data_IF_777339055397
#
_entry.id   IF_777339055397
#
_cell.length_a   1.000
_cell.length_b   1.000
_cell.length_c   1.000
_cell.angle_alpha   90.00
_cell.angle_beta   90.00
_cell.angle_gamma   90.00
#
_symmetry.space_group_name_H-M   'P 1'
#
loop_
_entity.id
_entity.type
_entity.pdbx_description
1 polymer ?
#
# COMPACT_ATOMS: atom_id res chain seq x y z
N UNK A 1 1.92 25.23 -23.55
CA UNK A 1 1.98 24.66 -22.33
C UNK A 1 0.23 24.54 -21.33
N UNK A 2 -0.62 24.21 -22.30
CA UNK A 2 -2.39 24.18 -21.71
C UNK A 2 -3.41 22.89 -21.67
N UNK A 3 -2.84 21.88 -22.60
CA UNK A 3 -3.81 21.35 -23.11
C UNK A 3 -3.54 19.78 -22.28
N UNK A 4 -2.44 20.19 -21.77
CA UNK A 4 -2.25 18.82 -20.75
C UNK A 4 -3.03 19.02 -19.34
N UNK A 5 -3.09 20.08 -18.70
CA UNK A 5 -4.20 20.50 -17.51
C UNK A 5 -5.69 20.03 -17.47
N UNK A 6 -6.07 20.16 -18.91
CA UNK A 6 -7.57 19.99 -19.29
C UNK A 6 -8.14 18.22 -19.59
N UNK A 7 -6.90 17.62 -19.87
CA UNK A 7 -7.07 16.42 -20.11
C UNK A 7 -6.75 15.55 -18.57
N UNK A 8 -6.02 16.02 -18.08
CA UNK A 8 -5.72 15.52 -16.21
C UNK A 8 -7.39 15.74 -15.66
N UNK A 9 -7.70 17.08 -15.86
CA UNK A 9 -9.05 17.10 -14.78
C UNK A 9 -9.87 16.71 -15.20
N UNK A 10 -10.14 16.33 -16.77
CA UNK A 10 -11.05 15.32 -17.57
C UNK A 10 -11.17 14.19 -16.94
N UNK A 11 -9.52 13.51 -16.88
CA UNK A 11 -9.52 12.38 -16.29
C UNK A 11 -9.74 11.93 -14.82
N UNK A 12 -9.51 13.13 -14.15
CA UNK A 12 -10.08 13.16 -12.60
C UNK A 12 -11.68 13.58 -12.37
N UNK A 13 -11.85 13.61 -13.42
CA UNK A 13 -13.21 14.00 -13.49
C UNK A 13 -14.14 12.40 -13.44
N UNK A 14 -13.35 12.27 -14.66
CA UNK A 14 -13.97 10.64 -14.80
C UNK A 14 -13.87 9.41 -13.69
N UNK A 15 -12.54 9.51 -12.90
CA UNK A 15 -12.44 9.05 -11.88
C UNK A 15 -13.59 8.83 -10.84
N UNK A 16 -14.01 10.02 -10.54
CA UNK A 16 -15.07 10.54 -9.63
C UNK A 16 -16.68 9.52 -9.90
N UNK A 17 -16.43 8.25 -9.40
CA UNK A 17 -17.75 7.06 -9.73
C UNK A 17 -18.86 7.90 -9.18
N UNK A 18 -19.75 8.17 -9.95
CA UNK A 18 -21.00 8.15 -9.51
C UNK A 18 -21.73 7.66 -8.59
N UNK A 19 -20.98 7.17 -7.19
CA UNK A 19 -21.52 5.98 -6.27
C UNK A 19 -22.05 6.29 -4.97
N UNK A 20 -22.82 7.25 -4.87
CA UNK A 20 -23.62 7.38 -3.66
C UNK A 20 -24.84 6.85 -3.83
N UNK A 21 -25.22 5.59 -2.58
CA UNK A 21 -26.62 5.47 -2.17
C UNK A 21 -27.19 6.18 -1.18
N UNK A 22 -28.09 6.42 -1.78
CA UNK A 22 -28.87 8.02 -1.58
C UNK A 22 -30.41 8.50 -1.42
N UNK A 23 -31.44 8.27 0.06
CA UNK A 23 -32.50 8.47 0.22
C UNK A 23 -33.13 7.50 1.14
N UNK A 24 -33.86 7.63 2.33
CA UNK A 24 -34.61 6.73 2.55
C UNK A 24 -35.77 8.11 3.31
N UNK A 25 -37.04 8.34 2.76
CA UNK A 25 -37.90 8.87 2.62
C UNK A 25 -39.25 8.64 2.83
N UNK A 26 -40.30 8.64 3.59
CA UNK A 26 -41.42 8.15 4.17
C UNK A 26 -42.64 8.90 3.46
N UNK A 27 -42.96 8.42 2.58
CA UNK A 27 -44.24 9.20 2.16
C UNK A 27 -45.80 8.32 2.96
N UNK A 28 -47.04 9.04 3.19
CA UNK A 28 -48.21 9.02 3.28
C UNK A 28 -48.51 7.99 1.86
N UNK A 29 -49.69 7.55 1.88
CA UNK A 29 -50.67 7.30 0.55
C UNK A 29 -51.38 8.56 0.40
N UNK A 30 -51.91 9.52 1.14
CA UNK A 30 -53.12 10.77 0.73
C UNK A 30 -52.48 11.77 0.98
N UNK A 31 -52.03 13.14 0.30
CA UNK A 31 -51.33 14.65 0.73
C UNK A 31 -51.99 15.05 2.01
N UNK A 32 -50.76 15.50 2.63
CA UNK A 32 -50.48 16.65 3.54
C UNK A 32 -50.81 15.49 5.21
N UNK A 33 -49.80 14.51 5.34
CA UNK A 33 -49.93 13.35 6.28
C UNK A 33 -50.32 14.24 7.69
N UNK A 34 -51.69 13.66 8.56
CA UNK A 34 -51.77 14.30 9.41
C UNK A 34 -50.90 13.80 10.98
N UNK A 35 -49.56 13.18 10.27
CA UNK A 35 -48.88 12.72 11.36
C UNK A 35 -47.13 12.48 11.20
N UNK A 36 -46.06 12.21 11.81
CA UNK A 36 -44.93 12.35 11.71
C UNK A 36 -44.75 11.34 11.94
N UNK A 37 -43.25 10.54 11.48
CA UNK A 37 -42.36 9.33 12.08
C UNK A 37 -41.38 9.88 13.10
N UNK A 38 -41.64 9.17 14.34
CA UNK A 38 -40.80 8.73 15.45
C UNK A 38 -40.98 7.98 16.27
N UNK A 39 -39.85 6.97 17.10
CA UNK A 39 -38.65 7.19 17.08
C UNK A 39 -38.10 6.64 15.37
N UNK A 40 -37.24 6.75 15.12
CA UNK A 40 -36.61 6.14 13.69
C UNK A 40 -35.39 5.92 13.68
N UNK A 41 -35.15 4.44 13.92
CA UNK A 41 -33.54 4.02 13.75
C UNK A 41 -33.90 2.96 12.23
N UNK A 42 -32.25 3.67 11.88
CA UNK A 42 -32.06 2.87 10.62
C UNK A 42 -30.70 2.37 11.01
N UNK A 43 -30.50 1.07 11.20
CA UNK A 43 -29.41 0.22 11.14
C UNK A 43 -29.39 -0.72 10.13
N UNK A 44 -27.92 -0.61 9.90
CA UNK A 44 -27.21 -1.71 9.11
C UNK A 44 -26.37 -2.60 10.03
N UNK A 45 -26.17 -4.11 9.91
CA UNK A 45 -25.05 -4.80 10.14
C UNK A 45 -24.31 -5.34 9.01
N UNK A 46 -23.40 -5.22 9.69
CA UNK A 46 -21.88 -5.39 8.57
C UNK A 46 -21.28 -6.79 8.97
N UNK A 47 -20.63 -7.62 8.24
CA UNK A 47 -20.09 -9.05 8.88
C UNK A 47 -19.12 -9.15 7.86
N UNK A 48 -17.95 -9.71 8.50
CA UNK A 48 -16.91 -10.34 7.91
C UNK A 48 -17.10 -10.75 6.57
N UNK A 49 -17.98 -11.39 6.00
CA UNK A 49 -18.24 -11.93 4.91
C UNK A 49 -18.69 -11.06 3.85
N UNK A 50 -18.75 -9.81 4.39
CA UNK A 50 -18.75 -8.91 3.10
C UNK A 50 -19.89 -8.33 2.13
N UNK A 51 -21.05 -9.56 2.83
CA UNK A 51 -22.30 -9.18 1.85
C UNK A 51 -23.35 -8.20 1.85
N UNK A 52 -24.29 -8.91 0.88
CA UNK A 52 -25.26 -7.50 1.09
C UNK A 52 -25.87 -7.45 2.84
N UNK A 53 -25.70 -6.06 3.54
CA UNK A 53 -25.74 -6.08 4.54
C UNK A 53 -27.34 -6.39 4.78
N UNK A 54 -27.71 -6.69 5.95
CA UNK A 54 -29.03 -6.59 6.46
C UNK A 54 -29.48 -5.36 6.98
N UNK A 55 -30.29 -4.82 6.40
CA UNK A 55 -31.12 -3.16 7.44
C UNK A 55 -32.41 -3.00 7.72
N UNK A 56 -32.62 -2.88 9.44
CA UNK A 56 -33.48 -2.60 9.82
C UNK A 56 -34.08 -1.13 9.91
N UNK A 57 -34.90 -1.00 9.28
CA UNK A 57 -35.65 0.29 9.46
C UNK A 57 -36.68 0.43 10.96
N UNK A 58 -36.63 0.68 11.94
CA UNK A 58 -37.48 0.71 13.36
C UNK A 58 -38.22 2.09 13.28
N UNK A 59 -39.57 2.09 13.32
CA UNK A 59 -39.83 3.44 13.42
C UNK A 59 -41.15 3.33 14.15
N UNK A 60 -41.98 4.00 14.81
CA UNK A 60 -43.65 4.64 15.13
C UNK A 60 -44.25 5.78 13.80
N UNK A 61 -45.32 6.08 14.49
CA UNK A 61 -45.96 7.10 14.00
C UNK A 61 -46.42 7.85 15.50
N UNK A 62 -46.40 8.89 15.12
CA UNK A 62 -46.82 10.09 16.16
C UNK A 62 -47.72 10.46 15.63
N UNK A 63 -48.89 11.16 16.15
CA UNK A 63 -49.70 11.92 15.69
C UNK A 63 -49.86 12.82 16.47
N UNK A 64 -49.74 14.26 15.95
CA UNK A 64 -50.30 15.56 17.21
C UNK A 64 -51.77 15.83 18.00
N UNK A 65 -51.32 16.25 19.18
CA UNK A 65 -52.84 16.67 19.57
C UNK A 65 -53.10 17.05 19.19
N UNK A 66 -54.98 16.16 19.18
CA UNK A 66 -56.35 17.07 18.31
C UNK A 66 -56.27 16.47 16.73
N UNK A 67 -55.64 15.81 16.63
CA UNK A 67 -55.53 14.86 15.22
C UNK A 67 -55.78 13.55 15.70
N UNK A 68 -56.04 13.02 14.38
CA UNK A 68 -56.72 11.53 14.11
C UNK A 68 -56.16 10.85 13.04
N UNK A 69 -54.87 9.86 13.20
CA UNK A 69 -54.61 9.25 11.72
C UNK A 69 -55.78 8.80 10.84
N UNK A 70 -55.89 8.87 9.55
CA UNK A 70 -56.57 8.01 8.83
C UNK A 70 -55.72 6.86 8.45
N UNK A 71 -57.19 5.46 7.93
CA UNK A 71 -56.02 4.09 7.80
C UNK A 71 -55.38 4.62 6.41
N UNK A 72 -54.12 4.19 6.42
CA UNK A 72 -53.83 4.48 5.13
C UNK A 72 -51.95 3.83 4.70
N UNK A 73 -51.92 3.26 3.71
CA UNK A 73 -50.63 2.74 3.62
C UNK A 73 -49.60 3.84 3.96
N UNK A 74 -48.27 3.33 4.32
CA UNK A 74 -47.10 4.09 4.52
C UNK A 74 -45.92 3.53 2.97
N UNK A 75 -45.36 4.39 2.35
CA UNK A 75 -44.56 4.13 1.63
C UNK A 75 -43.07 4.34 1.72
N UNK A 76 -42.04 3.53 2.00
CA UNK A 76 -40.49 4.42 2.01
C UNK A 76 -39.91 3.85 0.55
N UNK A 77 -39.36 4.93 0.31
CA UNK A 77 -38.09 5.25 -1.05
C UNK A 77 -37.14 4.98 -0.36
N UNK A 78 -36.57 4.11 -0.83
CA UNK A 78 -35.36 3.13 -0.45
C UNK A 78 -34.26 3.41 -1.85
N UNK A 79 -33.08 3.31 -1.22
CA UNK A 79 -31.86 3.88 -2.54
C UNK A 79 -31.00 2.58 -2.48
N UNK A 80 -30.81 2.00 -3.84
CA UNK A 80 -30.62 1.11 -4.25
C UNK A 80 -31.28 -0.13 -4.49
N UNK A 81 -31.09 -1.05 -5.03
CA UNK A 81 -31.69 -2.59 -4.67
C UNK A 81 -31.66 -3.21 -3.47
N UNK A 82 -32.83 -3.88 -3.50
CA UNK A 82 -33.53 -4.46 -2.10
C UNK A 82 -33.02 -6.53 -2.20
N UNK A 83 -33.04 -7.22 -1.17
CA UNK A 83 -33.56 -8.90 -1.54
C UNK A 83 -35.24 -9.22 -1.04
N UNK A 84 -35.35 -9.80 -1.75
CA UNK A 84 -36.68 -10.04 -0.56
C UNK A 84 -36.91 -11.34 -0.34
N UNK A 85 -37.27 -11.02 0.92
CA UNK A 85 -37.61 -12.33 2.12
C UNK A 85 -38.07 -13.44 1.53
N UNK A 86 -37.11 -14.64 1.14
CA UNK A 86 -37.91 -16.11 0.92
C UNK A 86 -39.37 -16.40 1.67
N UNK A 87 -40.48 -16.75 0.83
CA UNK A 87 -41.35 -17.30 1.46
C UNK A 87 -42.50 -16.08 2.14
N UNK A 88 -41.97 -14.71 2.01
CA UNK A 88 -43.13 -14.09 2.37
C UNK A 88 -43.94 -14.05 0.71
N UNK A 89 -43.82 -14.30 -0.25
CA UNK A 89 -45.41 -14.64 -1.51
C UNK A 89 -43.93 -13.83 -2.22
N UNK A 90 -44.95 -13.66 -3.94
CA UNK A 90 -44.69 -12.72 -4.48
C UNK A 90 -45.02 -11.10 -4.54
N UNK A 91 -44.08 -10.65 -5.26
CA UNK A 91 -44.40 -8.79 -5.43
C UNK A 91 -45.92 -8.80 -5.52
N UNK A 92 -46.23 -7.56 -5.35
CA UNK A 92 -47.41 -7.09 -5.91
C UNK A 92 -47.37 -6.33 -7.45
N UNK A 93 -48.24 -6.94 -8.02
CA UNK A 93 -48.52 -6.71 -9.64
C UNK A 93 -49.37 -5.18 -9.44
N UNK A 94 -49.83 -4.73 -8.39
CA UNK A 94 -50.59 -3.23 -8.55
C UNK A 94 -49.68 -2.32 -8.18
N UNK A 95 -48.40 -2.54 -7.13
CA UNK A 95 -47.18 -1.36 -7.44
C UNK A 95 -45.78 -1.82 -8.24
N UNK A 96 -46.34 -2.39 -8.62
CA UNK A 96 -45.11 -2.28 -9.86
C UNK A 96 -45.88 -1.44 -11.31
N UNK A 97 -47.03 -1.93 -11.38
CA UNK A 97 -48.01 -1.30 -12.66
C UNK A 97 -47.48 0.23 -12.23
N UNK A 98 -47.76 0.81 -11.16
CA UNK A 98 -47.92 1.77 -10.63
C UNK A 98 -46.51 2.75 -10.56
N UNK A 99 -45.14 1.62 -10.61
CA UNK A 99 -44.01 2.13 -11.05
C UNK A 99 -43.51 2.27 -12.53
N UNK A 100 -44.72 1.46 -13.38
CA UNK A 100 -44.24 1.23 -14.92
C UNK A 100 -44.89 2.84 -15.41
N UNK A 101 -46.13 2.67 -14.81
CA UNK A 101 -47.22 3.66 -15.61
C UNK A 101 -46.26 5.41 -15.27
N UNK A 102 -45.84 5.41 -14.22
CA UNK A 102 -44.49 6.69 -14.03
C UNK A 102 -43.68 6.87 -15.01
N UNK A 103 -43.39 6.00 -15.68
CA UNK A 103 -42.36 5.21 -17.11
C UNK A 103 -40.67 5.09 -16.35
N UNK A 104 -40.89 4.19 -15.09
CA UNK A 104 -39.70 3.77 -14.86
C UNK A 104 -39.75 2.38 -15.65
N UNK A 105 -38.45 1.63 -14.99
CA UNK A 105 -38.48 0.00 -15.61
C UNK A 105 -37.51 -0.91 -14.41
N UNK A 106 -39.30 -1.86 -14.22
CA UNK A 106 -38.61 -2.41 -12.76
C UNK A 106 -37.94 -4.12 -13.42
N UNK A 107 -37.08 -3.80 -12.36
CA UNK A 107 -35.76 -4.68 -12.51
C UNK A 107 -35.97 -5.72 -11.12
N UNK A 108 -37.19 -5.82 -10.62
CA UNK A 108 -37.14 -6.63 -9.26
C UNK A 108 -37.86 -6.33 -8.26
N UNK A 109 -38.50 -7.48 -7.57
CA UNK A 109 -39.44 -7.18 -6.74
C UNK A 109 -39.93 -8.24 -5.95
N UNK A 110 -41.05 -8.28 -4.92
CA UNK A 110 -41.09 -8.98 -3.70
C UNK A 110 -41.46 -8.58 -2.50
N UNK A 111 -41.68 -8.98 -1.20
CA UNK A 111 -42.11 -8.29 0.10
C UNK A 111 -40.94 -8.57 1.39
N UNK A 112 -40.98 -7.50 1.87
CA UNK A 112 -40.13 -7.43 2.92
C UNK A 112 -40.61 -8.02 4.28
N UNK A 113 -39.75 -8.46 4.98
CA UNK A 113 -39.90 -8.71 6.71
C UNK A 113 -41.15 -7.37 7.77
N UNK A 114 -42.00 -7.83 7.85
CA UNK A 114 -42.34 -6.88 8.88
C UNK A 114 -42.74 -6.92 9.73
N UNK A 115 -41.85 -6.38 11.01
CA UNK A 115 -42.51 -7.39 12.43
C UNK A 115 -42.80 -6.07 13.30
N UNK A 116 -43.94 -6.37 14.82
CA UNK A 116 -44.10 -5.47 15.61
C UNK A 116 -43.23 -5.73 16.57
N UNK A 117 -42.55 -4.64 17.28
CA UNK A 117 -42.39 -4.92 19.20
C UNK A 117 -42.96 -4.13 19.78
N UNK A 118 -43.19 -4.41 20.91
CA UNK A 118 -44.35 -3.98 22.42
C UNK A 118 -42.71 -3.32 23.23
N UNK A 119 -42.63 -2.61 23.50
CA UNK A 119 -41.79 -1.71 24.31
C UNK A 119 -41.74 -2.36 25.21
N UNK A 120 -42.99 -2.48 26.35
CA UNK A 120 -43.12 -3.25 27.27
C UNK A 120 -42.78 -4.70 28.00
N UNK A 121 -43.05 -5.32 27.14
CA UNK A 121 -42.22 -6.61 27.16
C UNK A 121 -40.84 -7.12 27.27
N UNK A 122 -40.63 -6.99 29.02
CA UNK A 122 -39.16 -6.77 28.68
C UNK A 122 -38.70 -8.63 28.63
N UNK A 123 -37.61 -8.67 28.15
CA UNK A 123 -37.44 -10.42 27.80
C UNK A 123 -36.64 -10.54 26.06
N UNK A 124 -36.53 -11.93 25.83
CA UNK A 124 -36.31 -12.72 24.79
C UNK A 124 -37.66 -12.73 23.69
N UNK A 125 -38.50 -12.25 24.12
CA UNK A 125 -39.84 -12.32 23.46
C UNK A 125 -39.58 -12.13 21.90
N UNK A 126 -39.64 -13.07 20.86
CA UNK A 126 -39.53 -12.54 19.55
C UNK A 126 -40.24 -11.39 18.85
N UNK A 127 -39.85 -10.92 18.26
CA UNK A 127 -41.26 -9.61 17.43
C UNK A 127 -42.23 -10.25 16.75
N UNK A 128 -43.43 -9.86 16.86
CA UNK A 128 -44.72 -10.20 16.14
C UNK A 128 -44.05 -10.22 14.80
N UNK A 129 -44.77 -11.02 13.85
CA UNK A 129 -44.69 -10.79 12.56
C UNK A 129 -46.26 -10.13 12.20
N UNK A 130 -45.81 -9.19 11.11
CA UNK A 130 -47.03 -8.58 10.38
C UNK A 130 -47.32 -9.12 9.60
N UNK A 131 -48.72 -10.22 9.00
CA UNK A 131 -49.13 -10.72 7.91
C UNK A 131 -48.83 -10.13 7.00
N UNK A 132 -48.44 -10.62 5.69
CA UNK A 132 -48.11 -10.06 4.40
C UNK A 132 -47.08 -9.29 3.90
N UNK A 133 -46.34 -9.10 5.37
CA UNK A 133 -44.94 -8.31 5.03
C UNK A 133 -45.28 -6.79 4.52
N UNK A 134 -44.10 -6.11 4.01
CA UNK A 134 -44.51 -5.13 2.80
C UNK A 134 -43.64 -5.52 1.56
N UNK A 135 -44.51 -5.12 0.50
CA UNK A 135 -44.53 -5.44 -0.85
C UNK A 135 -43.40 -4.40 -1.01
N UNK A 136 -42.65 -4.31 -2.22
CA UNK A 136 -41.47 -3.55 -3.01
C UNK A 136 -41.39 -4.04 -4.28
N UNK A 137 -40.92 -2.64 -5.06
CA UNK A 137 -40.56 -2.90 -6.51
C UNK A 137 -39.37 -2.42 -6.56
N UNK A 138 -38.17 -3.16 -6.66
CA UNK A 138 -36.74 -1.78 -7.29
C UNK A 138 -36.98 -1.96 -8.95
N UNK A 139 -36.70 -0.15 -9.15
CA UNK A 139 -36.83 0.35 -10.53
C UNK A 139 -35.45 0.65 -10.58
N UNK A 140 -35.48 1.10 -12.07
CA UNK A 140 -34.42 2.02 -12.74
C UNK A 140 -35.15 3.02 -13.41
N UNK A 141 -34.42 4.24 -13.54
CA UNK A 141 -34.62 4.74 -14.96
C UNK A 141 -33.86 4.63 -16.33
N UNK A 142 -34.18 4.15 -17.09
CA UNK A 142 -33.90 4.05 -18.51
C UNK A 142 -34.00 5.53 -19.28
N UNK A 143 -32.73 6.19 -20.72
CA UNK A 143 -33.36 6.87 -21.10
C UNK A 143 -32.83 8.70 -20.56
N UNK A 144 -32.72 9.37 -21.57
CA UNK A 144 -32.02 10.27 -21.34
C UNK A 144 -30.02 10.50 -21.50
N UNK A 145 -29.58 11.71 -21.88
CA UNK A 145 -28.59 12.14 -22.12
C UNK A 145 -27.26 11.41 -21.25
N UNK A 146 -27.99 10.83 -19.85
CA UNK A 146 -27.02 10.48 -18.91
C UNK A 146 -27.11 8.73 -18.62
N UNK A 147 -27.68 7.96 -19.52
CA UNK A 147 -28.17 6.53 -19.68
C UNK A 147 -28.90 6.15 -18.33
N UNK A 148 -28.33 5.00 -18.39
CA UNK A 148 -28.79 3.86 -17.01
C UNK A 148 -28.83 4.52 -15.54
N UNK A 149 -29.81 4.55 -14.51
CA UNK A 149 -29.74 5.25 -13.53
C UNK A 149 -29.38 4.08 -12.38
N UNK A 150 -28.72 4.56 -11.31
CA UNK A 150 -28.97 3.93 -9.88
C UNK A 150 -30.11 3.21 -9.73
N UNK A 151 -30.23 1.75 -9.15
CA UNK A 151 -31.58 1.78 -8.80
C UNK A 151 -31.75 2.18 -7.86
N UNK A 152 -33.49 2.09 -7.49
CA UNK A 152 -34.17 2.29 -6.26
C UNK A 152 -35.41 1.88 -6.14
N UNK A 153 -35.46 1.03 -5.04
CA UNK A 153 -36.82 0.86 -4.03
C UNK A 153 -37.75 1.46 -4.01
N UNK A 154 -38.74 1.22 -4.46
CA UNK A 154 -40.15 1.76 -3.45
C UNK A 154 -41.40 0.60 -3.07
N UNK A 155 -41.25 0.74 -1.60
CA UNK A 155 -41.72 0.14 -0.70
C UNK A 155 -42.89 0.60 -0.34
N UNK A 156 -44.21 -0.40 -0.27
CA UNK A 156 -45.33 -0.11 0.70
C UNK A 156 -45.14 -1.24 1.43
N UNK A 157 -45.42 -0.45 2.98
CA UNK A 157 -46.03 -0.92 3.86
C UNK A 157 -47.59 -0.60 4.46
N UNK A 158 -48.24 -1.97 4.61
CA UNK A 158 -49.83 -2.20 4.56
C UNK A 158 -49.72 -1.19 6.22
N UNK A 159 -50.85 -0.42 6.14
CA UNK A 159 -51.78 -0.06 7.50
C UNK A 159 -51.85 -1.17 8.02
N UNK A 160 -51.30 -0.92 9.59
CA UNK A 160 -51.79 -1.58 10.55
C UNK A 160 -52.05 -0.90 11.69
N UNK A 161 -53.34 -1.21 12.77
CA UNK A 161 -53.23 -0.19 14.07
C UNK A 161 -52.21 -0.04 15.20
N UNK A 162 -51.09 -0.84 14.90
CA UNK A 162 -50.09 -0.85 15.96
C UNK A 162 -49.03 0.31 15.45
N UNK A 163 -49.09 1.23 14.52
CA UNK A 163 -48.63 2.04 13.55
C UNK A 163 -48.54 3.42 14.52
N UNK A 164 -49.54 3.90 14.87
CA UNK A 164 -50.32 4.55 15.72
C UNK A 164 -50.46 4.71 17.65
N UNK A 165 -50.08 3.23 17.53
CA UNK A 165 -50.26 2.92 19.09
C UNK A 165 -48.19 3.41 19.24
N UNK A 166 -48.01 4.80 20.63
CA UNK A 166 -46.78 4.24 20.98
C UNK A 166 -46.05 3.32 21.39
N UNK A 167 -46.57 2.36 22.14
CA UNK A 167 -46.32 1.12 22.54
C UNK A 167 -45.22 0.11 21.64
N UNK A 168 -45.53 0.36 20.59
CA UNK A 168 -45.00 -0.83 19.50
C UNK A 168 -43.76 -0.02 18.52
N UNK A 169 -42.92 -0.58 18.36
CA UNK A 169 -41.84 -0.13 17.19
C UNK A 169 -42.27 -0.86 15.95
N UNK A 170 -42.57 -0.41 15.03
CA UNK A 170 -42.71 -1.20 14.00
C UNK A 170 -41.03 -1.80 12.84
N UNK A 171 -40.45 -2.57 12.55
CA UNK A 171 -39.23 -2.64 11.89
C UNK A 171 -39.70 -3.63 10.50
N UNK A 172 -39.12 -2.67 9.76
CA UNK A 172 -38.52 -3.63 8.65
C UNK A 172 -37.69 -3.84 8.43
N UNK A 173 -37.52 -5.15 7.69
CA UNK A 173 -36.32 -5.79 7.74
C UNK A 173 -35.86 -6.29 6.46
N UNK A 174 -34.69 -5.57 5.45
CA UNK A 174 -34.09 -5.95 4.35
C UNK A 174 -32.82 -6.54 3.72
N UNK A 175 -32.41 -6.72 3.09
CA UNK A 175 -31.23 -7.30 2.77
C UNK A 175 -30.80 -6.11 1.68
N UNK A 176 -29.85 -5.48 2.01
CA UNK A 176 -29.91 -3.95 0.91
C UNK A 176 -28.41 -4.07 -0.30
N UNK A 177 -28.37 -4.46 -1.35
CA UNK A 177 -27.83 -4.50 -2.43
C UNK A 177 -26.74 -2.90 -2.92
N UNK A 178 -25.16 -3.25 -2.92
CA UNK A 178 -24.78 -1.91 -2.91
C UNK A 178 -24.35 -1.30 -2.03
N UNK A 179 -25.02 -1.19 -1.02
CA UNK A 179 -24.38 -0.32 0.27
C UNK A 179 -23.19 0.06 1.02
N UNK A 180 -22.41 -1.40 0.93
CA UNK A 180 -20.84 -1.68 0.75
C UNK A 180 -20.31 -1.48 -0.50
N UNK A 181 -19.28 -0.90 -0.79
CA UNK A 181 -18.84 -0.84 -2.02
C UNK A 181 -17.13 -1.06 -1.58
N UNK A 182 -16.39 -1.80 -2.68
CA UNK A 182 -14.93 -1.60 -2.51
C UNK A 182 -13.88 -0.41 -2.98
N UNK A 183 -13.21 -0.11 -2.08
CA UNK A 183 -12.70 1.45 -2.21
C UNK A 183 -11.37 0.90 -3.15
N UNK A 184 -11.61 1.70 -4.54
CA UNK A 184 -10.01 1.73 -5.15
C UNK A 184 -9.08 1.69 -4.22
N UNK A 185 -8.08 0.53 -4.85
CA UNK A 185 -6.62 0.81 -3.99
C UNK A 185 -5.47 -0.06 -5.11
N UNK A 186 -4.49 0.37 -4.36
CA UNK A 186 -3.32 0.04 -5.46
C UNK A 186 -3.15 -1.77 -4.71
N UNK A 187 -2.42 -2.21 -5.58
CA UNK A 187 -2.31 -3.88 -5.36
C UNK A 187 -1.35 -3.93 -4.10
N UNK A 188 -0.56 -2.96 -3.44
CA UNK A 188 0.13 -3.06 -2.72
C UNK A 188 -0.99 -2.62 -1.16
N UNK A 189 -1.27 -1.89 -1.36
CA UNK A 189 -2.09 -1.51 -0.23
C UNK A 189 -3.37 -2.57 -0.03
N UNK A 190 -3.91 -3.10 -1.00
CA UNK A 190 -4.67 -4.39 -1.10
C UNK A 190 -4.06 -5.59 -0.42
N UNK A 191 -2.47 -5.68 -0.17
CA UNK A 191 -1.94 -7.12 -0.12
C UNK A 191 -1.25 -6.63 1.38
N UNK A 192 -1.02 -5.83 1.88
CA UNK A 192 -0.14 -5.39 3.19
C UNK A 192 -1.21 -4.91 4.32
N UNK A 193 -2.39 -4.02 3.93
CA UNK A 193 -3.24 -3.64 4.32
C UNK A 193 -4.68 -3.46 4.11
N UNK A 194 -5.07 -5.03 3.57
CA UNK A 194 -6.11 -4.96 3.64
C UNK A 194 -6.89 -4.26 2.50
N UNK A 195 -8.34 -5.21 2.30
CA UNK A 195 -9.01 -4.31 1.07
C UNK A 195 -10.10 -3.54 1.62
N UNK A 196 -10.33 -2.19 1.77
CA UNK A 196 -11.15 -1.42 2.39
C UNK A 196 -12.46 -1.20 1.46
N UNK A 197 -13.41 -0.82 2.01
CA UNK A 197 -14.68 -0.90 2.38
C UNK A 197 -15.07 0.82 2.03
N UNK A 198 -16.45 0.98 1.61
CA UNK A 198 -17.14 2.57 1.69
C UNK A 198 -18.73 1.60 2.37
N UNK A 199 -18.76 1.89 3.54
CA UNK A 199 -20.62 2.03 3.32
C UNK A 199 -21.32 3.66 3.68
N UNK A 200 -22.25 3.85 3.01
CA UNK A 200 -22.79 4.85 3.25
C UNK A 200 -24.07 4.42 3.40
N UNK A 201 -25.24 4.88 4.47
CA UNK A 201 -26.22 5.50 5.37
C UNK A 201 -26.59 6.39 4.87
N UNK A 202 -27.95 7.36 4.51
CA UNK A 202 -28.41 8.44 4.58
C UNK A 202 -30.04 8.64 4.80
N UNK A 203 -30.61 9.66 5.08
CA UNK A 203 -31.80 10.10 5.35
C UNK A 203 -32.25 11.16 4.36
N UNK A 204 -33.61 11.23 3.61
CA UNK A 204 -33.45 12.61 3.12
C UNK A 204 -32.97 13.57 1.80
N UNK A 205 -32.07 11.62 1.28
CA UNK A 205 -31.08 12.32 0.02
C UNK A 205 -31.11 12.05 -1.59
N UNK A 206 -32.45 13.07 -1.50
CA UNK A 206 -32.84 13.08 -2.95
C UNK A 206 -32.64 13.16 -4.17
N UNK A 207 -31.21 13.30 -3.96
CA UNK A 207 -30.29 13.47 -5.51
C UNK A 207 -30.16 12.35 -6.46
N UNK A 208 -30.39 11.08 -6.03
CA UNK A 208 -30.81 10.24 -6.89
C UNK A 208 -31.60 10.61 -8.05
N UNK A 209 -30.91 10.15 -9.30
CA UNK A 209 -31.78 10.06 -10.77
C UNK A 209 -33.04 9.29 -10.67
N UNK A 210 -32.95 7.98 -10.22
CA UNK A 210 -34.12 7.44 -10.18
C UNK A 210 -34.97 7.67 -8.94
N UNK A 211 -34.50 7.93 -7.63
CA UNK A 211 -35.38 9.01 -6.37
C UNK A 211 -36.27 10.07 -6.58
N UNK A 212 -35.12 11.40 -7.36
CA UNK A 212 -35.73 12.18 -7.26
C UNK A 212 -36.94 12.44 -8.17
N UNK A 213 -37.13 11.66 -9.32
CA UNK A 213 -38.92 12.20 -9.84
C UNK A 213 -39.67 11.29 -9.30
N UNK A 214 -39.49 10.33 -8.46
CA UNK A 214 -39.86 9.66 -7.78
C UNK A 214 -40.47 10.31 -6.26
N UNK A 215 -39.79 11.11 -5.59
CA UNK A 215 -39.51 11.83 -4.78
C UNK A 215 -40.90 13.15 -5.23
N UNK A 216 -40.40 13.94 -6.35
CA UNK A 216 -40.82 14.72 -6.55
C UNK A 216 -42.68 14.70 -7.12
N UNK A 217 -42.85 13.45 -7.29
CA UNK A 217 -44.68 13.32 -7.91
C UNK A 217 -44.87 12.90 -6.79
N UNK A 218 -44.54 12.90 -5.40
CA UNK A 218 -45.35 12.48 -4.16
C UNK A 218 -44.78 13.53 -3.14
N UNK A 219 -44.46 14.38 -3.26
CA UNK A 219 -43.87 15.43 -2.37
C UNK A 219 -44.52 16.20 -1.51
N UNK A 220 -45.96 16.10 -1.67
CA UNK A 220 -47.23 16.21 -1.06
C UNK A 220 -47.60 15.26 0.17
N UNK A 221 -46.80 14.27 -0.07
CA UNK A 221 -47.27 12.97 0.64
C UNK A 221 -46.04 12.99 1.86
N UNK A 222 -45.09 13.94 1.33
CA UNK A 222 -43.50 13.15 2.21
C UNK A 222 -44.32 13.38 3.73
N UNK A 223 -44.21 12.16 4.59
CA UNK A 223 -43.70 12.12 6.30
C UNK A 223 -42.78 12.83 7.06
N UNK A 224 -42.66 14.13 7.91
CA UNK A 224 -41.55 14.63 8.43
C UNK A 224 -41.37 14.04 9.55
N UNK A 225 -40.49 14.00 10.38
CA UNK A 225 -39.75 13.40 11.32
C UNK A 225 -40.09 14.13 12.86
N UNK A 226 -40.10 13.09 13.55
CA UNK A 226 -41.25 13.64 15.05
C UNK A 226 -39.63 14.15 15.75
N UNK A 227 -40.24 14.44 16.95
CA UNK A 227 -39.46 15.21 18.21
C UNK A 227 -38.61 13.99 18.98
N UNK A 228 -38.78 13.07 18.45
CA UNK A 228 -38.52 11.44 19.06
C UNK A 228 -36.68 11.40 18.53
N UNK A 229 -35.95 10.85 19.02
CA UNK A 229 -34.90 10.64 18.40
C UNK A 229 -34.73 10.07 17.29
N UNK A 230 -34.23 10.22 16.22
CA UNK A 230 -33.99 9.69 15.05
C UNK A 230 -32.28 8.90 14.66
N UNK A 231 -31.81 8.39 14.51
CA UNK A 231 -30.37 7.75 14.05
C UNK A 231 -30.53 6.76 12.83
N UNK A 232 -29.07 7.43 12.04
CA UNK A 232 -28.58 5.67 11.45
C UNK A 232 -27.50 5.14 12.29
N UNK A 233 -27.28 3.87 12.27
CA UNK A 233 -26.39 2.78 12.98
C UNK A 233 -26.19 1.99 11.94
N UNK A 234 -24.59 1.57 11.81
CA UNK A 234 -24.16 0.90 11.55
C UNK A 234 -23.31 -0.05 12.68
N UNK A 235 -23.71 -0.84 12.48
CA UNK A 235 -23.25 -2.07 13.50
C UNK A 235 -22.17 -3.17 13.07
N UNK A 236 -20.78 -3.09 13.44
CA UNK A 236 -20.00 -4.37 13.17
C UNK A 236 -19.67 -5.21 13.96
N UNK A 237 -20.17 -6.40 13.27
CA UNK A 237 -20.01 -7.25 13.89
C UNK A 237 -18.71 -7.91 14.64
N UNK A 238 -18.50 -7.34 13.87
CA UNK A 238 -16.73 -8.00 14.94
C UNK A 238 -15.70 -7.29 14.30
N UNK A 239 -15.21 -6.54 15.98
CA UNK A 239 -14.71 -5.41 16.28
C UNK A 239 -13.17 -5.79 16.62
N UNK A 240 -12.98 -6.93 16.77
CA UNK A 240 -11.29 -7.41 17.36
C UNK A 240 -10.74 -7.18 15.57
N UNK A 241 -11.24 -7.57 14.50
CA UNK A 241 -10.99 -7.25 12.88
C UNK A 241 -10.78 -6.22 12.40
N UNK A 242 -11.85 -5.35 13.23
CA UNK A 242 -12.20 -3.98 12.19
C UNK A 242 -10.90 -2.84 12.44
N UNK A 243 -10.86 -2.40 11.20
CA UNK A 243 -10.43 -1.37 11.09
C UNK A 243 -11.51 0.23 10.61
N UNK A 244 -11.67 1.11 11.02
CA UNK A 244 -12.16 2.39 10.59
C UNK A 244 -11.65 3.04 10.51
N UNK A 245 -11.44 3.54 9.43
CA UNK A 245 -10.22 4.79 8.92
C UNK A 245 -10.70 6.01 9.00
N UNK A 246 -12.12 5.89 8.37
CA UNK A 246 -12.73 7.76 8.51
C UNK A 246 -14.57 7.31 8.58
N UNK A 247 -15.21 8.99 8.88
CA UNK A 247 -16.54 8.44 9.58
C UNK A 247 -16.46 10.26 9.01
N UNK A 248 -18.08 9.87 8.68
CA UNK A 248 -18.23 11.47 8.08
C UNK A 248 -19.98 11.35 8.51
N UNK A 249 -20.50 12.45 8.99
CA UNK A 249 -19.60 13.84 9.36
C UNK A 249 -18.76 13.39 10.88
N UNK A 250 -18.30 14.61 11.01
CA UNK A 250 -17.51 14.51 12.33
C UNK A 250 -18.28 14.16 13.78
N UNK A 251 -19.87 14.67 13.64
CA UNK A 251 -20.97 14.44 14.70
C UNK A 251 -21.02 13.08 14.32
N UNK A 252 -20.70 12.50 13.83
CA UNK A 252 -20.71 10.37 14.10
C UNK A 252 -20.11 10.04 15.44
N UNK A 253 -20.74 9.42 15.77
CA UNK A 253 -20.06 8.85 17.26
C UNK A 253 -19.63 6.93 16.98
N UNK A 254 -18.93 6.84 17.28
CA UNK A 254 -18.38 5.28 17.62
C UNK A 254 -17.96 5.19 19.19
N UNK A 255 -18.50 3.80 19.27
CA UNK A 255 -18.90 3.54 20.55
C UNK A 255 -18.37 2.08 20.31
N UNK A 256 -17.99 0.86 21.39
CA UNK A 256 -18.76 -0.62 21.51
C UNK A 256 -20.05 -0.60 22.18
N UNK A 257 -20.77 -1.63 21.28
CA UNK A 257 -22.07 -2.30 22.29
C UNK A 257 -22.14 -2.33 23.25
N UNK A 258 -22.88 -1.93 23.74
CA UNK A 258 -23.38 -2.21 25.24
C UNK A 258 -23.59 -3.95 25.40
N UNK A 259 -24.71 -4.09 24.71
CA UNK A 259 -25.12 -5.56 24.48
C UNK A 259 -24.88 -6.57 23.61
N UNK A 260 -24.36 -6.08 22.34
CA UNK A 260 -23.22 -7.17 21.81
C UNK A 260 -22.07 -7.44 21.90
N UNK A 261 -21.56 -8.46 22.54
CA UNK A 261 -19.92 -8.64 22.66
C UNK A 261 -19.23 -8.24 21.18
N UNK A 262 -18.16 -7.90 21.27
CA UNK A 262 -17.29 -7.51 19.78
C UNK A 262 -18.08 -6.57 18.47
N UNK A 263 -19.22 -6.25 19.31
CA UNK A 263 -19.55 -5.25 18.03
C UNK A 263 -18.94 -3.57 18.51
N UNK A 264 -18.83 -3.31 17.22
CA UNK A 264 -18.73 -1.80 16.73
C UNK A 264 -19.66 -1.18 16.52
N UNK A 265 -20.23 -0.48 17.10
CA UNK A 265 -21.43 0.69 16.54
C UNK A 265 -20.94 1.83 16.04
N UNK A 266 -21.43 2.54 15.00
CA UNK A 266 -20.99 3.34 14.52
C UNK A 266 -22.70 4.30 14.22
N UNK A 267 -23.10 5.54 14.94
CA UNK A 267 -23.99 6.31 14.58
C UNK A 267 -24.06 7.60 14.35
N UNK A 268 -25.05 8.18 13.96
CA UNK A 268 -25.62 9.54 13.61
C UNK A 268 -26.89 10.00 13.81
N UNK A 269 -27.20 11.20 14.43
CA UNK A 269 -28.30 11.82 14.92
C UNK A 269 -28.77 12.57 13.93
N UNK A 270 -30.22 11.64 13.49
CA UNK A 270 -30.83 12.85 12.62
C UNK A 270 -31.12 14.12 13.13
N UNK A 271 -31.35 15.67 12.44
CA UNK A 271 -31.51 16.65 12.90
C UNK A 271 -32.78 16.75 11.83
N UNK A 272 -33.72 16.77 12.96
CA UNK A 272 -35.24 17.38 12.40
C UNK A 272 -34.88 18.79 11.66
N UNK A 273 -34.74 20.13 12.07
CA UNK A 273 -34.25 21.22 11.63
C UNK A 273 -33.74 21.56 10.22
N UNK A 274 -33.21 20.17 10.03
CA UNK A 274 -32.20 20.21 8.59
C UNK A 274 -33.24 19.92 7.63
N UNK A 275 -34.51 19.90 7.95
CA UNK A 275 -35.47 19.78 7.47
C UNK A 275 -35.68 18.24 6.10
N UNK A 276 -35.68 18.83 5.17
CA UNK A 276 -35.46 17.80 3.84
C UNK A 276 -33.91 17.88 3.31
N UNK A 277 -33.08 18.55 3.85
CA UNK A 277 -31.41 17.91 3.74
C UNK A 277 -30.95 16.84 3.82
N UNK A 278 -30.32 16.50 2.92
CA UNK A 278 -29.87 15.37 3.29
C UNK A 278 -28.79 14.67 4.30
N UNK A 279 -29.10 13.87 4.92
CA UNK A 279 -27.79 13.87 6.04
C UNK A 279 -27.29 12.17 6.35
N UNK A 280 -26.33 11.85 5.61
CA UNK A 280 -25.68 11.05 5.47
C UNK A 280 -24.01 10.29 6.12
N UNK A 281 -24.37 9.26 6.72
CA UNK A 281 -23.48 8.38 7.53
C UNK A 281 -22.42 7.83 6.58
N UNK A 282 -21.20 8.23 6.37
CA UNK A 282 -20.12 7.76 5.39
C UNK A 282 -18.95 7.18 6.38
N UNK A 283 -18.93 5.78 5.71
CA UNK A 283 -17.52 5.23 7.07
C UNK A 283 -17.06 4.46 5.88
N UNK A 284 -15.38 4.79 6.55
CA UNK A 284 -14.41 3.72 4.77
C UNK A 284 -14.07 2.71 6.60
N UNK A 285 -13.80 1.83 6.28
CA UNK A 285 -13.70 0.49 6.87
C UNK A 285 -12.58 -0.87 6.25
N UNK A 286 -12.01 -1.54 7.07
CA UNK A 286 -11.31 -2.34 6.49
C UNK A 286 -11.34 -3.52 7.88
N UNK A 287 -11.93 -5.19 7.32
CA UNK A 287 -11.52 -6.35 7.85
C UNK A 287 -10.23 -6.83 7.63
N UNK A 288 -9.43 -6.98 8.74
CA UNK A 288 -7.78 -7.48 9.08
C UNK A 288 -7.91 -9.23 8.62
N UNK A 289 -7.42 -9.64 8.38
CA UNK A 289 -7.07 -11.27 8.51
C UNK A 289 -6.17 -11.60 8.28
N UNK A 290 -5.16 -12.97 8.78
CA UNK A 290 -4.10 -13.40 8.51
C UNK A 290 -2.39 -12.80 8.32
N UNK A 291 -2.22 -12.88 7.35
CA UNK A 291 -0.85 -12.32 7.00
C UNK A 291 -0.28 -10.66 7.74
N UNK A 292 -1.74 -9.99 7.23
CA UNK A 292 -2.15 -8.43 7.24
C UNK A 292 -1.94 -7.86 8.66
N UNK A 293 -2.58 -8.79 9.36
CA UNK A 293 -2.28 -8.32 11.00
C UNK A 293 -0.82 -7.84 11.46
N UNK A 294 0.01 -9.36 10.33
CA UNK A 294 1.21 -8.77 11.28
C UNK A 294 2.47 -8.26 10.31
N UNK A 295 1.87 -7.80 9.18
CA UNK A 295 1.96 -6.59 8.29
C UNK A 295 3.29 -5.61 9.11
N UNK A 296 2.70 -4.71 10.40
CA UNK A 296 3.16 -3.82 11.34
C UNK A 296 4.90 -4.68 11.78
N UNK A 297 4.74 -5.70 12.00
CA UNK A 297 5.88 -6.55 12.26
C UNK A 297 6.76 -7.10 11.11
N UNK A 298 5.96 -7.43 10.46
CA UNK A 298 7.22 -8.20 8.90
C UNK A 298 7.59 -7.02 8.24
N UNK A 299 7.08 -6.15 8.01
CA UNK A 299 7.96 -4.94 7.09
C UNK A 299 9.19 -4.58 8.15
N UNK A 300 8.79 -3.68 9.20
CA UNK A 300 10.28 -3.45 9.95
C UNK A 300 11.21 -4.56 10.58
N UNK A 301 10.71 -6.53 10.35
CA UNK A 301 11.80 -6.86 10.74
C UNK A 301 12.43 -7.31 9.39
N UNK A 302 11.76 -7.29 8.17
CA UNK A 302 12.18 -7.34 6.84
C UNK A 302 13.51 -6.37 6.50
N UNK A 303 13.37 -4.91 7.04
CA UNK A 303 14.24 -3.99 6.72
C UNK A 303 15.08 -3.95 7.87
N UNK A 304 14.93 -4.72 9.00
CA UNK A 304 16.12 -4.76 9.84
C UNK A 304 16.71 -5.66 9.48
N UNK A 305 16.10 -6.77 8.80
CA UNK A 305 17.37 -7.96 8.42
C UNK A 305 17.84 -7.54 6.98
N UNK A 306 17.32 -6.34 6.05
CA UNK A 306 17.95 -5.88 4.85
C UNK A 306 19.13 -5.28 5.65
N UNK A 307 18.85 -4.69 6.68
CA UNK A 307 19.89 -3.03 7.34
C UNK A 307 21.16 -3.78 7.83
N UNK A 308 21.12 -4.57 8.69
CA UNK A 308 22.22 -5.38 9.55
C UNK A 308 22.40 -6.56 8.31
N UNK A 309 21.62 -7.58 7.90
CA UNK A 309 22.29 -8.19 6.49
C UNK A 309 23.06 -7.49 5.28
N UNK A 310 22.78 -6.27 4.82
CA UNK A 310 23.20 -5.85 3.90
C UNK A 310 25.20 -5.44 3.90
N UNK A 311 25.30 -5.01 5.49
CA UNK A 311 26.86 -5.41 5.80
C UNK A 311 27.45 -6.46 5.49
N UNK A 312 27.29 -7.48 6.14
CA UNK A 312 27.64 -9.03 6.20
C UNK A 312 28.27 -9.42 4.43
N UNK A 313 27.15 -9.63 4.00
CA UNK A 313 27.01 -9.51 2.83
C UNK A 313 27.64 -9.21 1.56
N UNK A 314 27.90 -7.51 1.84
CA UNK A 314 29.01 -6.79 1.19
C UNK A 314 30.33 -6.55 1.30
N UNK A 315 30.64 -7.32 2.54
CA UNK A 315 32.04 -7.52 3.30
C UNK A 315 32.25 -8.72 2.69
N UNK A 316 31.45 -9.77 2.68
CA UNK A 316 31.98 -10.67 2.15
C UNK A 316 31.74 -11.36 0.74
N UNK A 317 31.49 -10.45 -0.49
CA UNK A 317 31.42 -10.32 -1.52
C UNK A 317 32.76 -9.52 -1.95
N UNK A 318 33.07 -8.28 -0.86
CA UNK A 318 34.06 -7.42 -1.55
C UNK A 318 35.78 -7.99 -1.16
N UNK A 319 35.31 -8.77 -0.23
CA UNK A 319 36.80 -9.69 -0.01
C UNK A 319 37.21 -10.39 -0.15
N UNK A 320 36.23 -11.00 -1.10
CA UNK A 320 36.78 -12.18 -2.13
C UNK A 320 36.97 -11.58 -3.66
N UNK A 321 36.15 -10.30 -3.62
CA UNK A 321 36.55 -10.07 -5.59
C UNK A 321 38.45 -9.05 -5.13
N UNK A 322 38.23 -8.25 -4.17
CA UNK A 322 39.80 -7.73 -4.03
C UNK A 322 40.56 -8.21 -4.33
N UNK A 323 40.75 -9.81 -3.26
CA UNK A 323 42.15 -10.93 -3.50
C UNK A 323 42.00 -11.12 -4.86
N UNK A 324 41.07 -11.32 -6.03
CA UNK A 324 41.12 -11.93 -6.77
C UNK A 324 42.08 -10.54 -8.21
N UNK A 325 41.71 -9.07 -8.12
CA UNK A 325 41.67 -8.58 -8.67
C UNK A 325 42.93 -7.37 -8.99
N UNK A 326 43.17 -7.55 -7.04
CA UNK A 326 44.30 -6.29 -6.71
C UNK A 326 45.89 -6.71 -7.79
N UNK A 327 45.89 -7.85 -8.00
CA UNK A 327 47.20 -7.98 -8.81
C UNK A 327 47.39 -8.26 -10.25
N UNK A 328 46.28 -7.80 -11.07
CA UNK A 328 45.80 -8.31 -12.29
C UNK A 328 46.00 -7.11 -13.26
N UNK A 329 45.48 -5.97 -11.99
CA UNK A 329 44.78 -4.56 -13.12
C UNK A 329 45.38 -3.59 -13.14
N UNK A 330 46.45 -3.25 -14.15
CA UNK A 330 47.39 -1.93 -13.98
C UNK A 330 46.18 -0.77 -15.04
N UNK A 331 45.99 0.67 -14.15
CA UNK A 331 45.29 1.34 -14.65
C UNK A 331 46.62 2.14 -15.06
N UNK A 332 46.74 2.69 -16.62
CA UNK A 332 47.58 3.77 -17.06
C UNK A 332 47.73 3.56 -18.61
N UNK A 333 47.99 4.56 -19.00
CA UNK A 333 48.72 5.10 -20.57
C UNK A 333 49.41 3.83 -20.93
N UNK A 334 48.84 3.42 -22.37
CA UNK A 334 49.69 2.24 -23.30
C UNK A 334 51.10 2.91 -23.58
N UNK A 335 51.63 4.01 -23.45
CA UNK A 335 52.82 4.93 -23.92
C UNK A 335 53.72 5.32 -23.45
N UNK A 336 53.25 4.69 -21.67
CA UNK A 336 54.35 4.88 -20.48
C UNK A 336 54.91 3.29 -20.83
N UNK A 337 56.24 3.41 -20.72
CA UNK A 337 57.12 2.21 -20.28
C UNK A 337 56.88 2.05 -18.96
N UNK A 338 56.79 0.42 -18.73
CA UNK A 338 56.42 -0.19 -17.87
C UNK A 338 56.56 0.47 -16.56
N UNK A 339 55.98 0.55 -15.71
CA UNK A 339 56.79 1.28 -14.05
C UNK A 339 57.24 0.16 -13.40
N UNK A 340 58.70 -0.66 -13.86
CA UNK A 340 59.62 -1.16 -13.48
C UNK A 340 60.06 -0.62 -12.18
N UNK A 341 59.33 -1.80 -10.93
CA UNK A 341 60.23 -1.23 -9.49
C UNK A 341 61.59 -2.08 -9.41
N UNK A 342 62.43 -1.11 -9.28
CA UNK A 342 63.38 -1.24 -8.89
C UNK A 342 64.26 -1.59 -7.49
N UNK A 343 64.55 -1.89 -6.57
CA UNK A 343 64.72 -1.81 -5.26
C UNK A 343 66.49 -2.56 -5.35
N UNK A 344 67.24 -1.41 -4.54
CA UNK A 344 68.85 -1.89 -4.71
C UNK A 344 69.59 -1.61 -5.74
N UNK A 345 70.89 -1.87 -5.72
CA UNK A 345 71.38 -1.00 -6.96
C UNK A 345 71.90 -2.38 -8.10
N UNK A 346 70.67 -1.79 -9.33
CA UNK A 346 71.05 -2.66 -10.69
C UNK A 346 71.48 -2.06 -11.51
N UNK A 347 72.79 -2.60 -11.80
CA UNK A 347 73.95 -1.83 -12.42
C UNK A 347 73.37 -2.62 -14.26
N UNK A 348 73.66 -1.16 -14.97
CA UNK A 348 73.26 -1.43 -16.17
C UNK A 348 75.02 -2.03 -17.28
N UNK A 349 74.51 -2.92 -18.06
CA UNK A 349 75.57 -3.42 -18.95
C UNK A 349 76.86 -2.17 -19.39
N UNK A 350 75.80 -1.06 -19.75
CA UNK A 350 77.17 -0.30 -19.73
C UNK A 350 77.86 1.02 -19.01
N UNK A 351 77.21 0.72 -17.83
CA UNK A 351 78.08 0.99 -16.39
C UNK A 351 79.17 0.18 -15.89
N UNK A 352 78.61 -1.20 -16.28
CA UNK A 352 79.66 -2.20 -15.89
C UNK A 352 80.95 -2.47 -16.66
N UNK A 353 80.17 -2.24 -18.10
CA UNK A 353 81.82 -1.82 -19.07
C UNK A 353 83.02 -0.87 -18.97
N UNK A 354 82.44 0.09 -18.10
CA UNK A 354 83.34 1.20 -17.62
C UNK A 354 84.23 0.94 -16.72
N UNK A 355 83.84 -0.49 -15.88
CA UNK A 355 84.99 -0.59 -15.29
C UNK A 355 85.45 -1.98 -15.75
N UNK A 356 87.42 -1.49 -15.79
CA UNK A 356 87.96 -1.92 -16.39
C UNK A 356 89.23 -2.74 -15.11
N UNK A 357 89.51 -3.91 -15.47
CA UNK A 357 90.28 -4.59 -14.21
C UNK A 357 91.81 -4.14 -14.55
N UNK A 358 92.43 -3.85 -13.64
CA UNK A 358 93.86 -3.36 -13.75
C UNK A 358 93.92 -1.40 -13.76
N UNK A 359 92.89 -1.20 -13.96
CA UNK A 359 92.40 0.55 -14.19
C UNK A 359 91.86 1.16 -13.34
N UNK A 360 90.26 0.54 -13.35
CA UNK A 360 89.05 0.95 -12.30
C UNK A 360 90.09 0.87 -10.57
N UNK A 361 89.91 2.36 -10.08
CA UNK A 361 90.53 1.60 -8.37
C UNK A 361 88.87 1.85 -7.81
N UNK A 362 89.08 1.69 -6.24
CA UNK A 362 87.96 1.51 -5.61
C UNK A 362 86.73 2.69 -5.27
N UNK A 363 87.42 4.15 -5.12
CA UNK A 363 86.84 5.45 -5.53
C UNK A 363 86.31 5.72 -6.82
N UNK A 364 86.38 4.63 -8.03
CA UNK A 364 85.92 5.25 -9.27
C UNK A 364 84.27 3.89 -9.13
N UNK A 365 84.60 3.02 -8.69
CA UNK A 365 83.38 1.95 -8.90
C UNK A 365 82.41 2.32 -7.93
N UNK A 366 82.75 3.34 -6.48
CA UNK A 366 81.80 4.11 -5.89
C UNK A 366 81.20 4.89 -6.96
N UNK A 367 81.34 5.49 -6.95
CA UNK A 367 81.12 6.71 -8.31
C UNK A 367 80.05 6.32 -8.83
N UNK A 368 80.84 5.24 -9.71
CA UNK A 368 80.38 4.52 -10.75
C UNK A 368 78.88 3.61 -10.44
N UNK A 369 78.62 2.75 -9.37
CA UNK A 369 77.50 2.28 -8.31
C UNK A 369 76.95 2.42 -7.40
N UNK A 370 77.21 3.75 -6.59
CA UNK A 370 77.09 4.35 -5.99
C UNK A 370 77.58 3.51 -4.56
N UNK A 371 77.11 4.46 -3.28
CA UNK A 371 77.69 3.88 -2.10
C UNK A 371 76.95 2.91 -1.29
N UNK A 372 75.73 2.36 -1.30
CA UNK A 372 74.94 0.75 -1.56
C UNK A 372 75.75 -0.68 -1.64
N UNK A 373 76.97 -0.73 -0.77
CA UNK A 373 77.68 -1.41 -1.36
C UNK A 373 77.87 -2.33 -0.38
N UNK A 374 77.82 -3.75 0.01
CA UNK A 374 78.62 -4.40 0.97
C UNK A 374 79.79 -4.96 0.57
N UNK A 375 81.18 -4.18 1.69
CA UNK A 375 82.35 -4.34 1.29
C UNK A 375 82.61 -5.42 2.56
N UNK A 376 83.45 -6.76 1.91
CA UNK A 376 83.87 -7.84 2.54
C UNK A 376 85.14 -7.77 2.49
N UNK A 377 86.58 -7.51 3.52
CA UNK A 377 87.34 -7.61 4.21
C UNK A 377 88.12 -9.19 4.68
N UNK A 378 89.04 -9.61 3.23
CA UNK A 378 89.90 -11.07 4.33
C UNK A 378 90.92 -10.38 5.41
N UNK A 379 90.35 -10.64 6.56
CA UNK A 379 91.06 -10.74 7.99
C UNK A 379 92.11 -11.38 7.63
N UNK A 380 92.69 -12.17 7.11
CA UNK A 380 94.20 -12.94 6.20
C UNK A 380 94.75 -12.18 5.58
N UNK A 381 94.19 -11.51 4.33
CA UNK A 381 94.47 -10.64 3.32
C UNK A 381 93.76 -9.36 3.39
N UNK A 382 94.28 -8.36 3.83
CA UNK A 382 93.53 -6.90 4.32
C UNK A 382 93.74 -6.20 2.75
N UNK A 383 94.95 -6.52 2.19
CA UNK A 383 95.19 -5.93 0.32
C UNK A 383 94.04 -5.93 -0.49
N UNK A 384 92.89 -7.36 -0.15
CA UNK A 384 92.22 -7.79 -0.87
C UNK A 384 90.98 -7.61 -0.22
N UNK A 385 89.69 -6.87 -1.04
CA UNK A 385 88.55 -6.76 -1.23
C UNK A 385 87.80 -6.92 -1.94
N UNK A 386 86.48 -7.65 -1.32
CA UNK A 386 85.35 -7.66 -2.49
C UNK A 386 84.03 -6.96 -2.37
N UNK A 387 83.78 -6.28 -3.03
CA UNK A 387 82.85 -5.56 -2.96
C UNK A 387 81.02 -6.05 -3.88
N UNK A 388 80.07 -5.70 -3.00
CA UNK A 388 79.13 -6.88 -3.21
C UNK A 388 77.87 -6.00 -4.03
N UNK A 389 77.45 -5.66 -5.08
CA UNK A 389 76.14 -4.99 -5.51
C UNK A 389 74.97 -5.90 -5.30
N UNK A 390 73.81 -5.53 -4.85
CA UNK A 390 72.43 -6.52 -4.94
C UNK A 390 71.34 -5.39 -5.17
N UNK A 391 70.57 -5.79 -6.17
CA UNK A 391 69.60 -5.60 -6.48
C UNK A 391 68.78 -6.31 -6.86
N UNK A 392 67.11 -5.64 -6.66
CA UNK A 392 65.78 -6.24 -7.61
C UNK A 392 65.37 -5.39 -8.57
N UNK A 393 64.83 -6.15 -9.75
CA UNK A 393 64.34 -5.16 -10.51
C UNK A 393 62.93 -6.68 -10.98
N UNK A 394 61.36 -5.69 -10.77
CA UNK A 394 60.60 -6.27 -10.64
C UNK A 394 59.84 -6.00 -12.33
N UNK A 395 59.46 -6.79 -13.20
CA UNK A 395 59.50 -6.40 -14.41
C UNK A 395 58.38 -7.05 -14.82
N UNK A 396 57.10 -6.51 -15.12
CA UNK A 396 55.87 -7.03 -15.18
C UNK A 396 55.41 -7.59 -17.32
N UNK A 397 55.37 -8.87 -17.48
CA UNK A 397 54.80 -9.46 -18.65
C UNK A 397 53.34 -9.38 -18.99
N UNK A 398 53.09 -8.41 -20.25
CA UNK A 398 51.57 -7.92 -20.41
C UNK A 398 51.29 -8.80 -21.63
N UNK A 399 50.39 -8.92 -21.65
CA UNK A 399 49.43 -9.84 -22.89
C UNK A 399 48.70 -9.04 -24.06
N UNK A 400 47.99 -8.33 -23.12
CA UNK A 400 46.62 -7.38 -23.85
C UNK A 400 46.58 -5.90 -23.03
N UNK A 401 46.85 -4.82 -24.45
CA UNK A 401 46.31 -3.54 -23.47
C UNK A 401 45.60 -3.35 -24.37
N UNK A 402 44.49 -2.22 -23.89
CA UNK A 402 43.28 -1.75 -24.36
C UNK A 402 42.86 -0.76 -24.13
N UNK A 403 43.45 0.81 -24.44
CA UNK A 403 43.41 2.45 -24.28
C UNK A 403 43.80 2.79 -22.73
N UNK A 404 43.16 1.96 -21.90
CA UNK A 404 43.75 2.51 -20.62
C UNK A 404 44.14 1.64 -19.27
N UNK A 405 44.04 0.26 -19.76
CA UNK A 405 44.14 -1.06 -18.98
C UNK A 405 44.93 -1.96 -19.69
N UNK A 406 45.92 -2.66 -18.92
CA UNK A 406 46.85 -4.10 -19.50
C UNK A 406 46.77 -4.80 -18.28
N UNK A 407 46.65 -5.84 -18.88
CA UNK A 407 46.26 -7.26 -17.91
C UNK A 407 47.40 -7.88 -18.06
N UNK A 408 48.52 -8.39 -16.90
CA UNK A 408 49.57 -8.63 -16.36
C UNK A 408 49.16 -10.08 -16.16
N UNK A 409 50.22 -10.94 -16.75
CA UNK A 409 50.03 -12.36 -16.85
C UNK A 409 50.76 -12.75 -15.72
N UNK A 410 51.53 -12.11 -15.74
CA UNK A 410 52.42 -12.79 -14.32
C UNK A 410 53.70 -11.87 -14.24
N UNK A 411 54.62 -12.08 -12.98
CA UNK A 411 55.21 -10.76 -12.34
C UNK A 411 57.10 -11.64 -13.11
N UNK A 412 57.69 -11.17 -13.62
CA UNK A 412 59.31 -11.70 -13.46
C UNK A 412 60.29 -11.00 -12.76
N UNK A 413 60.67 -11.83 -11.57
CA UNK A 413 61.74 -10.95 -10.25
C UNK A 413 63.61 -11.18 -10.79
N UNK A 414 64.24 -10.14 -11.56
CA UNK A 414 65.57 -10.16 -12.20
C UNK A 414 66.31 -9.86 -10.61
N UNK A 415 66.75 -10.84 -9.73
CA UNK A 415 67.91 -10.57 -8.85
C UNK A 415 69.27 -10.54 -9.38
N UNK A 416 69.71 -9.60 -9.49
CA UNK A 416 71.39 -8.52 -9.94
C UNK A 416 72.15 -8.66 -9.07
N UNK A 417 73.29 -9.78 -9.12
CA UNK A 417 74.45 -9.34 -7.72
C UNK A 417 75.56 -9.53 -8.71
N UNK A 418 76.31 -8.61 -8.29
CA UNK A 418 77.81 -8.07 -8.88
C UNK A 418 78.79 -7.92 -7.87
N UNK A 419 79.35 -9.21 -8.10
CA UNK A 419 80.65 -9.01 -7.14
C UNK A 419 81.83 -8.19 -8.01
N UNK A 420 82.81 -7.67 -7.14
CA UNK A 420 84.16 -6.94 -8.30
C UNK A 420 85.43 -7.38 -6.75
N UNK A 421 86.07 -7.96 -7.48
CA UNK A 421 87.36 -8.18 -6.39
C UNK A 421 88.28 -7.55 -6.70
N UNK A 422 89.14 -6.65 -5.77
CA UNK A 422 90.15 -5.71 -5.83
C UNK A 422 91.46 -5.94 -4.93
N UNK A 423 92.47 -5.98 -5.65
CA UNK A 423 94.04 -6.16 -4.31
C UNK A 423 94.51 -5.18 -5.01
N UNK A 424 94.87 -4.27 -3.89
CA UNK A 424 95.78 -2.97 -3.40
C UNK A 424 95.01 -1.85 -4.35
N UNK A 425 93.68 -1.65 -4.04
CA UNK A 425 92.84 -0.98 -4.08
C UNK A 425 92.45 -0.69 -5.92
N UNK A 426 92.78 -1.54 -6.66
CA UNK A 426 92.11 -1.64 -8.10
C UNK A 426 91.84 -3.10 -8.85
N UNK A 427 90.53 -2.85 -9.28
CA UNK A 427 89.62 -4.08 -9.69
C UNK A 427 90.92 -5.32 -10.11
N UNK A 428 90.55 -6.53 -9.87
CA UNK A 428 90.76 -7.47 -10.53
C UNK A 428 90.32 -8.61 -11.45
N UNK A 429 88.98 -8.38 -10.41
CA UNK A 429 88.00 -9.42 -11.51
C UNK A 429 86.26 -8.54 -11.38
N UNK A 430 85.18 -8.58 -12.22
CA UNK A 430 83.84 -8.25 -12.14
C UNK A 430 83.11 -9.33 -12.82
N UNK A 431 82.65 -9.86 -11.88
CA UNK A 431 81.27 -10.91 -12.00
C UNK A 431 80.03 -10.35 -11.84
N UNK A 432 79.25 -10.43 -12.82
CA UNK A 432 77.82 -10.13 -12.68
C UNK A 432 76.90 -11.57 -12.98
N UNK A 433 76.16 -11.30 -12.30
CA UNK A 433 75.42 -12.69 -11.66
C UNK A 433 73.95 -12.22 -12.16
N UNK A 434 72.89 -12.46 -12.85
CA UNK A 434 70.93 -11.94 -13.00
C UNK A 434 70.86 -13.52 -12.84
N UNK A 435 69.77 -13.40 -11.89
CA UNK A 435 68.81 -14.82 -11.09
C UNK A 435 67.29 -14.21 -11.52
N UNK A 436 66.76 -14.93 -12.79
CA UNK A 436 65.36 -15.33 -12.84
C UNK A 436 64.48 -15.71 -12.59
N UNK A 437 63.01 -15.59 -11.95
CA UNK A 437 62.37 -16.25 -11.42
C UNK A 437 60.61 -15.71 -11.21
N UNK A 438 59.93 -16.23 -11.42
CA UNK A 438 58.10 -15.93 -11.48
C UNK A 438 57.66 -15.26 -9.87
N UNK A 439 57.23 -15.07 -9.80
CA UNK A 439 56.94 -14.52 -9.00
C UNK A 439 54.96 -13.97 -9.12
N UNK A 440 54.13 -14.40 -8.40
CA UNK A 440 52.99 -14.53 -8.52
C UNK A 440 51.82 -13.25 -8.21
N UNK A 441 52.43 -12.33 -7.24
CA UNK A 441 52.45 -11.03 -7.31
C UNK A 441 53.47 -10.30 -6.46
N UNK A 442 53.63 -9.04 -6.74
CA UNK A 442 54.57 -7.47 -5.92
C UNK A 442 53.98 -8.15 -4.34
N UNK A 443 55.02 -8.23 -4.06
CA UNK A 443 55.15 -8.02 -1.84
C UNK A 443 54.47 -6.40 -1.83
N UNK A 444 53.83 -6.17 -0.91
CA UNK A 444 53.61 -4.55 -0.81
C UNK A 444 54.80 -4.26 0.38
N UNK A 445 54.93 -2.97 0.23
CA UNK A 445 56.30 -2.20 0.07
C UNK A 445 55.99 -1.82 1.89
#
# INVERSE_FOLDING_TARGET
MTAGAGVLAALLLLLAAPGVARAQTFFAEHPGPAFTIGPLFVRATVTPKLGPPKVDVSFSIVVPPGQSVVEQDLYLLWPGEVVGEPGLGPADPALEKDVVDRGFTVIGGGRLSLTARNLYQMGERKPEPLPGGAAFVTFVREGGALGLSSPATWIRIPWNPRFANLVYVIRLSMTAKGLIKPKPGTWFERTFWGPRYRLVLSFNEIRQRAVFPMYFQHRDRVVKLAEDPAQLIVNFADSDHLKIDEMSPQSARRQLSETLDKTDTVSLFLDRSEGLQPQVLSIQFGYFSGLQSWAPILIPALFFALGNGAGVLVRNVAERLSKRWSGRLQFGSVKESPKVRTTGVVADAETLRRIVPGRTTHDEVLRLLGDQVEEHSRLTAPDQKTLIYRGRRLVPSRRRALAFLATVEHWDAEEHEVTIDLERDVVRDVQARVRRSRVSAPEPA
#
